data_IF_607956406786
#
_entry.id   IF_607956406786
#
_cell.length_a   1.000
_cell.length_b   1.000
_cell.length_c   1.000
_cell.angle_alpha   90.00
_cell.angle_beta   90.00
_cell.angle_gamma   90.00
#
_symmetry.space_group_name_H-M   'P 1'
#
loop_
_entity.id
_entity.type
_entity.pdbx_description
1 polymer ?
#
# COMPACT_ATOMS: atom_id res chain seq x y z
N UNK A 1 41.11 -22.52 9.01
CA UNK A 1 39.68 -22.62 8.54
C UNK A 1 38.86 -22.22 9.43
N UNK A 2 37.96 -20.94 8.67
CA UNK A 2 37.28 -19.87 9.60
C UNK A 2 35.89 -20.42 9.47
N UNK A 3 35.27 -21.11 10.47
CA UNK A 3 33.95 -21.40 10.40
C UNK A 3 32.71 -20.62 9.40
N UNK A 4 32.04 -21.11 8.52
CA UNK A 4 31.66 -20.40 7.82
C UNK A 4 29.73 -20.64 8.19
N UNK A 5 29.54 -21.80 9.23
CA UNK A 5 28.67 -22.68 9.81
C UNK A 5 27.33 -21.61 10.20
N UNK A 6 28.40 -20.83 11.29
CA UNK A 6 26.91 -20.39 11.96
C UNK A 6 26.61 -18.99 11.77
N UNK A 7 27.40 -18.64 10.78
CA UNK A 7 26.61 -16.75 10.05
C UNK A 7 25.51 -17.39 9.03
N UNK A 8 25.42 -18.71 8.22
CA UNK A 8 24.63 -19.19 7.29
C UNK A 8 23.39 -19.06 8.05
N UNK A 9 23.29 -20.10 8.85
CA UNK A 9 22.47 -20.70 9.89
C UNK A 9 21.76 -19.57 10.43
N UNK A 10 22.14 -18.49 11.12
CA UNK A 10 21.67 -17.67 11.70
C UNK A 10 20.61 -16.65 10.34
N UNK A 11 21.47 -16.57 9.76
CA UNK A 11 20.74 -15.69 8.64
C UNK A 11 19.33 -16.70 7.81
N UNK A 12 19.66 -18.05 7.65
CA UNK A 12 18.29 -18.75 7.63
C UNK A 12 17.68 -18.75 8.30
N UNK A 13 17.46 -18.58 9.64
CA UNK A 13 16.54 -18.21 11.06
C UNK A 13 16.15 -16.80 11.10
N UNK A 14 16.55 -16.22 10.78
CA UNK A 14 16.50 -14.66 10.48
C UNK A 14 15.39 -14.55 9.08
N UNK A 15 15.83 -14.88 8.45
CA UNK A 15 14.30 -15.18 7.20
C UNK A 15 13.11 -15.70 7.67
N UNK A 16 13.40 -17.00 8.22
CA UNK A 16 12.29 -17.71 8.12
C UNK A 16 11.64 -16.84 9.57
N UNK A 17 12.03 -16.51 10.46
CA UNK A 17 11.37 -15.37 11.34
C UNK A 17 10.91 -14.40 11.08
N UNK A 18 11.22 -13.51 9.87
CA UNK A 18 10.61 -12.65 8.84
C UNK A 18 9.75 -13.06 7.90
N UNK A 19 9.51 -14.30 7.52
CA UNK A 19 8.63 -14.59 6.40
C UNK A 19 7.49 -15.25 7.25
N UNK A 20 7.74 -15.88 8.29
CA UNK A 20 6.31 -15.95 9.25
C UNK A 20 5.84 -15.21 10.37
N UNK A 21 6.63 -14.14 10.33
CA UNK A 21 6.14 -12.45 10.65
C UNK A 21 5.35 -11.86 9.86
N UNK A 22 5.72 -11.87 7.97
CA UNK A 22 5.23 -11.45 7.33
C UNK A 22 3.61 -11.80 6.51
N UNK A 23 3.49 -13.11 7.12
CA UNK A 23 2.37 -14.03 7.05
C UNK A 23 1.37 -13.73 8.18
N UNK A 24 1.96 -13.37 9.13
CA UNK A 24 1.15 -13.09 10.15
C UNK A 24 0.46 -11.85 10.40
N UNK A 25 0.38 -10.91 8.99
CA UNK A 25 0.44 -9.42 9.45
C UNK A 25 -0.96 -9.18 8.62
N UNK A 26 -1.87 -8.58 8.86
CA UNK A 26 -2.73 -7.73 7.94
C UNK A 26 -2.67 -6.54 7.41
N UNK A 27 -3.62 -6.20 6.39
CA UNK A 27 -3.12 -5.08 5.82
C UNK A 27 -3.18 -4.03 6.57
N UNK A 28 -4.20 -3.96 7.76
CA UNK A 28 -4.32 -2.83 8.58
C UNK A 28 -2.82 -2.74 9.72
N UNK A 29 -2.36 -3.63 10.37
CA UNK A 29 -1.10 -3.89 10.94
C UNK A 29 -0.09 -3.36 10.01
N UNK A 30 -0.17 -3.79 8.70
CA UNK A 30 1.29 -3.04 8.05
C UNK A 30 0.77 -1.42 7.69
N UNK A 31 -0.27 -0.96 8.25
CA UNK A 31 -0.66 0.38 8.07
C UNK A 31 -0.01 1.37 9.27
N UNK A 32 -0.16 0.60 10.57
CA UNK A 32 0.71 0.93 11.58
C UNK A 32 1.97 0.92 12.05
N UNK A 33 2.64 0.28 11.32
CA UNK A 33 4.39 0.10 11.36
C UNK A 33 4.77 1.02 10.07
N UNK A 34 3.98 1.56 9.29
CA UNK A 34 4.69 2.63 8.17
C UNK A 34 5.41 3.80 8.60
N UNK A 35 6.79 4.18 8.02
CA UNK A 35 6.76 5.20 8.23
C UNK A 35 6.44 6.50 7.27
N UNK A 36 5.36 6.73 7.71
CA UNK A 36 4.67 7.72 6.86
C UNK A 36 5.56 8.73 6.26
N UNK A 37 6.57 9.21 6.78
CA UNK A 37 8.38 10.27 6.37
C UNK A 37 8.17 9.62 4.89
N UNK A 38 8.62 8.50 4.72
CA UNK A 38 9.52 7.85 3.53
C UNK A 38 8.68 7.08 2.83
N UNK A 39 7.21 6.42 3.70
CA UNK A 39 6.69 5.66 2.79
C UNK A 39 6.74 4.20 2.48
N UNK A 40 7.62 3.91 3.52
CA UNK A 40 8.39 2.21 3.79
C UNK A 40 7.92 1.69 5.32
N UNK A 41 8.23 0.67 5.43
CA UNK A 41 7.77 -0.17 6.55
C UNK A 41 8.96 0.84 7.73
N UNK A 42 8.62 0.58 8.50
CA UNK A 42 9.77 0.38 9.82
C UNK A 42 10.46 -0.23 10.02
N UNK A 43 11.83 -0.35 9.74
CA UNK A 43 12.78 -1.28 9.91
C UNK A 43 13.22 -1.64 11.39
N UNK A 44 12.47 -0.52 12.20
CA UNK A 44 12.89 -0.76 14.13
C UNK A 44 12.06 -1.37 14.12
N UNK A 45 10.88 -0.86 13.98
CA UNK A 45 9.67 -2.17 14.62
C UNK A 45 9.25 -3.86 13.62
N UNK A 46 9.98 -3.88 12.52
CA UNK A 46 10.26 -5.30 11.68
C UNK A 46 11.16 -6.09 12.51
N UNK A 47 12.31 -5.38 12.99
CA UNK A 47 13.30 -6.29 13.51
C UNK A 47 13.05 -6.66 15.48
N UNK A 48 12.09 -5.20 15.98
CA UNK A 48 12.06 -5.36 17.18
C UNK A 48 10.80 -6.93 17.35
N UNK A 49 9.74 -6.56 16.08
CA UNK A 49 8.58 -7.66 16.35
C UNK A 49 9.14 -8.94 15.75
N UNK A 50 10.32 -8.81 14.98
CA UNK A 50 10.67 -10.53 14.16
C UNK A 50 11.74 -10.59 15.14
N UNK A 51 12.06 -10.36 16.42
CA UNK A 51 13.22 -10.49 17.51
C UNK A 51 14.45 -10.95 16.74
N UNK A 52 15.41 -9.96 16.19
CA UNK A 52 15.86 -10.19 15.35
C UNK A 52 16.90 -8.57 15.61
N UNK A 53 18.40 -8.13 15.16
CA UNK A 53 18.80 -6.69 15.15
C UNK A 53 18.82 -6.59 13.86
N UNK A 54 18.49 -5.14 14.00
CA UNK A 54 18.56 -4.23 12.48
C UNK A 54 19.81 -4.85 11.56
N UNK A 55 20.62 -5.14 12.10
CA UNK A 55 21.75 -5.81 10.80
C UNK A 55 21.18 -6.85 10.07
N UNK A 56 20.40 -7.72 10.10
CA UNK A 56 20.09 -8.99 9.98
C UNK A 56 19.36 -8.26 8.71
N UNK A 57 18.07 -7.48 8.85
CA UNK A 57 17.69 -6.14 7.35
C UNK A 57 18.47 -6.03 6.11
N UNK A 58 19.74 -5.83 7.09
CA UNK A 58 20.90 -4.97 6.45
C UNK A 58 21.70 -6.02 5.90
N UNK A 59 22.07 -6.81 6.20
CA UNK A 59 23.24 -7.83 5.55
C UNK A 59 22.05 -9.30 4.75
N UNK A 60 21.00 -9.46 4.80
CA UNK A 60 20.56 -10.73 4.27
C UNK A 60 19.98 -10.30 3.43
N UNK A 61 20.58 -10.68 2.38
CA UNK A 61 20.02 -9.85 0.35
C UNK A 61 18.43 -10.82 0.66
N UNK A 62 18.49 -11.98 1.42
CA UNK A 62 17.14 -12.07 1.21
C UNK A 62 15.60 -11.86 2.01
N UNK A 63 16.06 -11.20 3.14
CA UNK A 63 15.40 -10.28 3.92
C UNK A 63 14.95 -8.99 2.65
N UNK A 64 16.09 -8.40 2.50
CA UNK A 64 15.56 -7.31 1.86
C UNK A 64 15.02 -7.84 0.46
N UNK A 65 15.28 -8.27 -0.22
CA UNK A 65 14.43 -8.82 -1.14
C UNK A 65 12.88 -9.08 -1.03
N UNK A 66 12.57 -9.85 0.05
CA UNK A 66 11.31 -10.02 0.14
C UNK A 66 10.37 -8.70 1.15
N UNK A 67 11.46 -7.99 1.99
CA UNK A 67 10.66 -6.85 1.67
C UNK A 67 10.43 -5.78 1.36
N UNK A 68 11.20 -5.78 -0.23
CA UNK A 68 11.00 -5.19 -0.94
C UNK A 68 9.87 -5.33 -2.00
N UNK A 69 9.51 -6.91 -1.98
CA UNK A 69 8.54 -7.34 -2.70
C UNK A 69 7.36 -7.17 -2.06
N UNK A 70 7.47 -7.31 -0.65
CA UNK A 70 6.48 -6.84 -0.14
C UNK A 70 5.57 -5.52 0.11
N UNK A 71 6.90 -4.70 0.15
CA UNK A 71 6.43 -3.20 -0.40
C UNK A 71 5.94 -2.68 -1.58
N UNK A 72 6.42 -3.34 -2.79
CA UNK A 72 5.67 -3.26 -4.11
C UNK A 72 4.52 -3.88 -4.19
N UNK A 73 3.68 -4.88 -3.44
CA UNK A 73 2.82 -5.51 -3.41
C UNK A 73 1.50 -4.36 -2.47
N UNK A 74 2.04 -4.05 -1.28
CA UNK A 74 1.44 -3.10 -0.44
C UNK A 74 0.98 -1.80 -1.33
N UNK A 75 2.08 -1.15 -1.60
CA UNK A 75 1.79 -0.02 -2.86
C UNK A 75 0.92 -0.17 -3.72
N UNK A 76 0.88 -1.57 -4.19
CA UNK A 76 -0.39 -2.31 -5.55
C UNK A 76 -1.26 -2.18 -4.78
N UNK A 77 -1.45 -2.47 -3.60
CA UNK A 77 -2.62 -2.50 -3.79
C UNK A 77 -3.34 -0.97 -2.87
N UNK A 78 -2.33 0.46 -2.15
CA UNK A 78 -2.60 1.41 -1.94
C UNK A 78 -3.10 1.36 -0.22
N UNK A 79 -2.16 0.26 0.24
CA UNK A 79 -1.57 0.31 1.56
C UNK A 79 -0.59 1.32 2.09
N UNK A 80 0.49 1.14 1.69
CA UNK A 80 1.72 2.03 1.54
C UNK A 80 1.67 3.47 0.85
N UNK A 81 1.75 4.29 1.25
CA UNK A 81 2.16 5.63 0.04
C UNK A 81 3.16 5.55 -1.40
N UNK A 82 3.13 6.52 -2.05
CA UNK A 82 4.34 6.60 -2.61
C UNK A 82 5.60 6.40 -2.24
N UNK A 83 6.74 5.99 -2.62
CA UNK A 83 7.92 6.39 -2.55
C UNK A 83 8.01 7.86 -2.61
N UNK A 84 8.56 8.38 -1.45
CA UNK A 84 9.35 10.07 -1.39
C UNK A 84 10.61 10.14 -2.26
N UNK A 85 10.61 10.03 -2.92
CA UNK A 85 11.86 10.83 -3.76
C UNK A 85 12.12 12.02 -3.27
N UNK A 86 13.44 11.43 -2.59
CA UNK A 86 14.12 13.03 -2.39
C UNK A 86 15.00 13.37 -3.40
N UNK A 87 15.12 14.07 -4.20
CA UNK A 87 15.33 14.12 -5.14
C UNK A 87 14.92 14.06 -6.81
N UNK A 88 14.20 13.64 -7.21
CA UNK A 88 12.92 13.25 -8.35
C UNK A 88 11.68 13.83 -8.06
N UNK A 89 11.01 14.85 -9.19
CA UNK A 89 9.74 14.88 -9.37
C UNK A 89 9.00 13.18 -9.96
N UNK A 90 7.82 12.73 -8.96
CA UNK A 90 6.79 12.01 -9.21
C UNK A 90 6.68 11.53 -11.42
N UNK A 91 7.64 10.63 -11.37
CA UNK A 91 7.20 10.02 -12.59
C UNK A 91 6.33 9.06 -12.19
N UNK A 92 4.96 9.38 -12.47
CA UNK A 92 3.94 8.53 -12.37
C UNK A 92 3.38 9.60 -14.35
N UNK A 93 2.91 9.04 -15.36
CA UNK A 93 2.15 9.10 -16.44
C UNK A 93 2.09 10.67 -17.19
N UNK A 94 3.21 10.69 -18.50
CA UNK A 94 3.06 11.50 -19.46
C UNK A 94 2.91 12.95 -19.27
N UNK A 95 3.61 13.53 -19.61
CA UNK A 95 3.57 15.13 -20.53
C UNK A 95 4.19 16.22 -19.70
N UNK A 96 5.38 16.96 -21.03
CA UNK A 96 6.56 17.42 -20.94
C UNK A 96 6.46 18.82 -19.88
N UNK A 97 8.07 18.65 -19.73
CA UNK A 97 8.85 19.76 -19.03
C UNK A 97 8.84 21.13 -19.48
N UNK A 98 8.45 22.23 -18.34
CA UNK A 98 8.64 23.48 -18.37
C UNK A 98 8.76 23.94 -17.00
N UNK A 99 10.00 24.37 -17.14
CA UNK A 99 10.88 24.77 -15.70
C UNK A 99 11.30 26.14 -16.06
N UNK A 100 11.41 27.13 -14.88
CA UNK A 100 11.31 27.42 -13.81
C UNK A 100 10.71 29.08 -13.33
N UNK A 101 9.92 28.98 -12.26
CA UNK A 101 10.45 30.55 -11.42
C UNK A 101 9.52 30.18 -9.99
N UNK A 102 10.32 30.72 -8.98
CA UNK A 102 9.79 30.62 -7.79
C UNK A 102 8.82 31.38 -7.43
N UNK A 103 7.62 31.02 -6.81
CA UNK A 103 6.06 31.49 -6.31
C UNK A 103 5.33 30.43 -5.39
N UNK A 104 5.66 30.69 -4.32
CA UNK A 104 4.58 30.51 -3.27
C UNK A 104 3.68 28.80 -3.59
N UNK A 105 3.85 28.08 -2.70
CA UNK A 105 3.49 26.48 -2.84
C UNK A 105 1.52 26.20 -2.95
N UNK A 106 0.97 27.29 -1.78
CA UNK A 106 -0.41 27.63 -1.36
C UNK A 106 -1.37 27.70 -2.75
N UNK A 107 -0.76 28.04 -4.21
CA UNK A 107 -2.11 27.91 -4.93
C UNK A 107 -2.82 26.72 -5.83
N UNK A 108 -1.19 26.15 -5.53
CA UNK A 108 -1.26 25.09 -7.13
C UNK A 108 -2.16 24.04 -5.98
N UNK A 109 -1.49 23.88 -4.54
CA UNK A 109 -2.15 22.93 -3.54
C UNK A 109 -3.75 23.31 -3.28
N UNK A 110 -4.67 24.35 -3.67
CA UNK A 110 -5.80 24.78 -3.47
C UNK A 110 -6.61 24.36 -4.71
N UNK A 111 -5.92 24.35 -5.76
CA UNK A 111 -6.40 24.22 -7.16
C UNK A 111 -6.58 22.35 -7.40
N UNK A 112 -5.55 22.00 -6.90
CA UNK A 112 -5.51 20.43 -6.91
C UNK A 112 -6.55 19.69 -5.71
N UNK A 113 -6.78 20.55 -4.73
CA UNK A 113 -7.59 20.27 -3.59
C UNK A 113 -9.12 20.05 -4.32
N UNK A 114 -9.29 20.98 -4.75
CA UNK A 114 -10.70 21.61 -5.50
C UNK A 114 -10.53 20.55 -6.36
N UNK A 115 -10.09 19.74 -7.61
CA UNK A 115 -10.09 18.94 -8.65
C UNK A 115 -10.61 17.56 -7.60
N UNK A 116 -10.06 17.26 -6.85
CA UNK A 116 -9.62 16.26 -6.03
C UNK A 116 -11.07 16.14 -5.31
N UNK A 117 -11.77 16.88 -4.54
CA UNK A 117 -13.12 17.76 -3.86
C UNK A 117 -14.36 16.91 -4.66
N UNK A 118 -14.17 17.83 -6.07
CA UNK A 118 -15.14 17.17 -7.06
C UNK A 118 -15.37 15.97 -7.54
N UNK A 119 -13.99 15.38 -7.86
CA UNK A 119 -14.01 14.05 -8.31
C UNK A 119 -14.60 13.08 -7.26
N UNK A 120 -13.81 13.45 -6.18
CA UNK A 120 -14.60 12.51 -5.00
C UNK A 120 -15.84 12.82 -4.45
N UNK A 121 -16.43 13.96 -5.22
CA UNK A 121 -17.89 14.29 -4.90
C UNK A 121 -19.15 13.04 -6.25
N UNK A 122 -18.30 13.43 -7.46
CA UNK A 122 -18.74 12.86 -8.44
C UNK A 122 -18.69 10.90 -8.38
N UNK A 123 -17.58 10.85 -8.26
CA UNK A 123 -17.28 9.40 -7.60
C UNK A 123 -18.05 8.58 -6.31
N UNK A 124 -18.80 9.49 -5.20
CA UNK A 124 -19.50 8.91 -4.38
C UNK A 124 -21.07 8.95 -5.10
N UNK A 125 -20.92 9.64 -6.09
CA UNK A 125 -22.47 9.84 -6.73
C UNK A 125 -22.83 8.52 -6.92
N UNK A 126 -21.93 8.34 -8.04
CA UNK A 126 -21.78 7.08 -9.13
C UNK A 126 -21.59 6.25 -8.09
N UNK A 127 -20.96 5.88 -6.85
CA UNK A 127 -21.25 4.76 -6.32
C UNK A 127 -22.53 4.49 -5.44
N UNK A 128 -23.18 5.60 -5.36
CA UNK A 128 -24.87 5.71 -4.42
C UNK A 128 -25.42 4.81 -5.67
N UNK A 129 -25.69 5.82 -6.48
CA UNK A 129 -26.50 5.27 -7.88
C UNK A 129 -25.98 3.70 -8.37
N UNK A 130 -25.11 3.42 -8.04
CA UNK A 130 -24.22 1.79 -8.71
C UNK A 130 -25.36 0.80 -7.56
N UNK A 131 -25.04 1.45 -5.86
CA UNK A 131 -25.27 0.42 -4.86
C UNK A 131 -27.30 0.37 -5.19
N UNK A 132 -27.94 1.55 -4.95
CA UNK A 132 -29.13 1.89 -5.60
C UNK A 132 -30.02 0.55 -6.75
N UNK A 133 -28.82 0.65 -7.99
CA UNK A 133 -29.44 -0.20 -8.68
C UNK A 133 -28.97 -1.70 -8.27
N UNK A 134 -28.40 -1.81 -7.75
CA UNK A 134 -27.60 -3.64 -7.01
C UNK A 134 -28.76 -3.92 -6.25
N UNK A 135 -29.43 -2.95 -5.37
CA UNK A 135 -30.37 -3.05 -4.66
C UNK A 135 -31.82 -3.70 -5.03
N UNK A 136 -32.45 -2.85 -6.35
CA UNK A 136 -33.16 -3.13 -7.38
C UNK A 136 -32.98 -4.42 -7.80
N UNK A 137 -31.66 -5.04 -8.06
CA UNK A 137 -31.97 -6.30 -8.51
C UNK A 137 -31.72 -7.36 -7.32
N UNK A 138 -31.21 -6.52 -6.54
CA UNK A 138 -31.36 -7.85 -4.67
C UNK A 138 -33.01 -8.21 -4.93
N UNK A 139 -33.93 -6.99 -4.72
CA UNK A 139 -35.48 -6.96 -4.76
C UNK A 139 -36.07 -8.19 -5.55
N UNK A 140 -35.51 -7.99 -7.11
CA UNK A 140 -35.83 -8.61 -8.12
C UNK A 140 -35.61 -10.15 -8.24
N UNK A 141 -34.27 -10.16 -7.58
CA UNK A 141 -33.71 -11.48 -7.73
C UNK A 141 -35.08 -12.13 -6.18
N UNK A 142 -35.20 -11.63 -5.13
CA UNK A 142 -35.67 -12.15 -4.38
C UNK A 142 -37.27 -12.53 -4.54
N UNK A 143 -37.45 -11.49 -5.70
CA UNK A 143 -39.10 -12.02 -5.96
C UNK A 143 -39.14 -13.18 -6.40
N UNK A 144 -38.11 -13.10 -7.62
CA UNK A 144 -37.69 -14.47 -8.40
C UNK A 144 -38.33 -15.57 -7.43
N UNK A 145 -36.93 -15.62 -6.73
CA UNK A 145 -36.39 -16.82 -6.24
C UNK A 145 -38.09 -17.58 -4.86
N UNK A 146 -38.73 -16.01 -4.86
CA UNK A 146 -39.94 -16.77 -3.75
C UNK A 146 -41.41 -16.95 -4.88
N UNK A 147 -41.43 -16.36 -5.97
CA UNK A 147 -42.52 -16.71 -7.01
C UNK A 147 -42.16 -17.02 -8.67
N UNK A 148 -41.17 -17.19 -8.71
CA UNK A 148 -40.52 -17.88 -10.09
C UNK A 148 -40.82 -16.92 -10.65
N UNK A 149 -41.28 -16.23 -10.80
CA UNK A 149 -41.92 -15.25 -12.46
C UNK A 149 -41.67 -13.74 -12.05
N UNK A 150 -41.22 -12.67 -12.86
CA UNK A 150 -40.91 -11.55 -12.66
C UNK A 150 -42.05 -10.54 -12.30
N UNK A 151 -41.91 -9.50 -11.74
CA UNK A 151 -42.94 -8.49 -11.40
C UNK A 151 -42.70 -7.71 -12.85
N UNK A 152 -44.13 -7.16 -13.26
CA UNK A 152 -44.50 -6.17 -14.17
C UNK A 152 -43.96 -5.07 -13.96
#
# INVERSE_FOLDING_TARGET
>A
MVSKGNGQQIAEVNFQKFITWLSSKTDDDFRQIVNMRDGVLSRKEIAAECAFGGSAINQNPRIKAALLGKEAELRERGILPPLVTKGEPQSSSVQPKTVPVAGSPKSFDAERLRRLELENASLKTENQELKRQLDKFAVLREVLSTTGRLPR
#
